data_IF_106254786740
#
_entry.id   IF_106254786740
#
_cell.length_a   1.000
_cell.length_b   1.000
_cell.length_c   1.000
_cell.angle_alpha   90.00
_cell.angle_beta   90.00
_cell.angle_gamma   90.00
#
_symmetry.space_group_name_H-M   'P 1'
#
loop_
_entity.id
_entity.type
_entity.pdbx_description
1 polymer ?
#
# COMPACT_ATOMS: atom_id res chain seq x y z
N UNK A 1 -16.86 -19.40 41.09
CA UNK A 1 -16.27 -20.02 39.95
C UNK A 1 -16.21 -18.89 38.48
N UNK A 2 -14.73 -18.33 38.77
CA UNK A 2 -14.14 -17.32 37.85
C UNK A 2 -13.73 -17.92 36.51
N UNK A 3 -14.48 -18.03 34.98
CA UNK A 3 -13.99 -18.08 33.76
C UNK A 3 -13.09 -16.98 33.53
N UNK A 4 -11.91 -17.18 33.25
CA UNK A 4 -10.56 -16.56 33.05
C UNK A 4 -10.62 -17.08 31.14
N UNK A 5 -11.33 -16.34 30.33
CA UNK A 5 -11.14 -15.85 29.21
C UNK A 5 -9.71 -16.20 29.01
N UNK A 6 -9.03 -16.95 27.66
CA UNK A 6 -8.29 -17.22 27.51
C UNK A 6 -7.72 -15.63 26.47
N UNK A 7 -6.67 -14.58 26.93
CA UNK A 7 -6.15 -13.88 26.13
C UNK A 7 -6.23 -13.52 24.88
N UNK A 8 -6.72 -12.64 24.34
CA UNK A 8 -7.26 -12.23 22.79
C UNK A 8 -5.30 -12.73 22.18
N UNK A 9 -5.66 -12.82 20.53
CA UNK A 9 -4.43 -13.17 20.08
C UNK A 9 -4.27 -11.68 19.58
N UNK A 10 -3.90 -10.65 19.69
CA UNK A 10 -3.16 -9.47 19.16
C UNK A 10 -2.61 -10.24 17.39
N UNK A 11 -2.77 -9.74 16.60
CA UNK A 11 -2.59 -9.40 15.36
C UNK A 11 -1.61 -7.82 15.35
N UNK A 12 -0.55 -8.30 16.47
CA UNK A 12 0.71 -6.95 15.57
C UNK A 12 0.82 -7.19 14.04
N UNK A 13 0.96 -6.11 13.62
CA UNK A 13 1.29 -5.64 12.44
C UNK A 13 3.00 -6.04 12.73
N UNK A 14 3.70 -6.88 12.24
CA UNK A 14 5.05 -6.37 12.15
C UNK A 14 5.03 -5.98 10.88
N UNK A 15 6.17 -4.66 10.91
CA UNK A 15 6.64 -3.98 9.76
C UNK A 15 8.05 -3.87 9.70
N UNK A 16 8.94 -4.51 9.01
CA UNK A 16 10.51 -4.57 9.42
C UNK A 16 11.04 -3.33 9.92
N UNK A 17 12.06 -3.85 10.77
CA UNK A 17 13.09 -3.00 10.98
C UNK A 17 13.66 -1.91 9.78
N UNK A 18 14.23 -0.73 9.82
CA UNK A 18 14.26 0.22 9.11
C UNK A 18 15.69 -0.08 8.72
N UNK A 19 16.33 -0.74 7.68
CA UNK A 19 17.80 -0.51 7.05
C UNK A 19 17.58 -1.32 6.04
N UNK A 20 16.85 -1.82 4.79
CA UNK A 20 16.76 -2.91 4.07
C UNK A 20 16.50 -2.32 2.52
N UNK A 21 17.32 -1.29 1.75
CA UNK A 21 16.58 -0.73 0.34
C UNK A 21 16.04 -1.93 -0.10
N UNK A 22 14.15 -1.84 -0.51
CA UNK A 22 14.01 -2.24 -1.61
C UNK A 22 13.34 -3.74 -1.65
N UNK A 23 12.71 -3.82 -0.35
CA UNK A 23 11.54 -5.30 -0.56
C UNK A 23 10.47 -4.70 0.27
N UNK A 24 9.10 -4.20 0.65
CA UNK A 24 8.11 -4.83 1.34
C UNK A 24 8.37 -6.56 1.48
N UNK A 25 8.26 -6.92 2.92
CA UNK A 25 8.25 -8.12 3.78
C UNK A 25 7.17 -8.15 4.46
N UNK A 26 6.15 -8.68 3.77
CA UNK A 26 5.10 -9.26 4.99
C UNK A 26 4.76 -10.67 5.29
N UNK A 27 5.11 -11.09 6.35
CA UNK A 27 5.10 -12.31 6.53
C UNK A 27 4.57 -12.61 8.36
N UNK A 28 3.37 -13.14 8.12
CA UNK A 28 2.94 -13.67 9.47
C UNK A 28 2.64 -15.27 9.45
N UNK A 29 3.60 -16.04 10.19
CA UNK A 29 3.78 -17.54 10.06
C UNK A 29 3.21 -18.03 11.54
N UNK A 30 1.96 -18.12 11.72
CA UNK A 30 1.72 -18.71 12.51
C UNK A 30 2.12 -20.17 13.07
N UNK A 31 3.17 -20.20 13.86
CA UNK A 31 3.10 -21.52 14.51
C UNK A 31 2.26 -21.89 15.07
N UNK A 32 1.52 -23.34 15.10
CA UNK A 32 0.67 -24.42 15.60
C UNK A 32 2.44 -24.77 16.07
N UNK A 33 2.51 -25.59 17.31
CA UNK A 33 2.93 -26.49 18.23
C UNK A 33 2.14 -27.43 18.08
N UNK A 34 1.81 -28.54 17.45
CA UNK A 34 1.37 -29.65 16.81
C UNK A 34 2.04 -30.97 17.64
N UNK A 35 1.94 -31.81 19.33
CA UNK A 35 2.34 -32.26 19.68
C UNK A 35 1.79 -33.49 19.51
N UNK A 36 2.47 -34.69 18.39
CA UNK A 36 1.85 -35.83 18.44
C UNK A 36 2.57 -36.74 18.71
N UNK A 37 2.43 -37.95 19.89
CA UNK A 37 3.43 -39.08 20.16
C UNK A 37 2.21 -40.01 19.51
N UNK A 38 4.00 -40.95 18.23
CA UNK A 38 3.39 -41.76 17.33
C UNK A 38 4.31 -42.88 17.81
N UNK A 39 4.08 -44.18 17.78
CA UNK A 39 4.66 -45.15 18.67
C UNK A 39 5.21 -45.92 17.30
N UNK A 40 4.73 -46.05 15.97
CA UNK A 40 4.78 -46.73 14.84
C UNK A 40 6.12 -45.99 13.88
N UNK A 41 6.85 -46.72 13.57
CA UNK A 41 8.40 -46.73 12.29
C UNK A 41 7.79 -45.82 11.29
N UNK A 42 7.31 -46.80 10.36
CA UNK A 42 6.25 -46.57 8.95
C UNK A 42 5.60 -45.48 8.76
N UNK A 43 4.70 -45.26 9.97
CA UNK A 43 3.78 -44.21 10.08
C UNK A 43 4.44 -42.60 10.41
N UNK A 44 5.35 -43.03 11.27
CA UNK A 44 6.40 -41.50 11.63
C UNK A 44 7.19 -41.29 10.20
N UNK A 45 7.64 -42.07 9.05
CA UNK A 45 8.50 -41.49 7.74
C UNK A 45 7.30 -40.96 7.19
N UNK A 46 5.89 -41.65 7.04
CA UNK A 46 4.80 -40.56 6.11
C UNK A 46 4.62 -39.83 6.73
N UNK A 47 4.30 -39.40 8.05
CA UNK A 47 3.83 -38.03 8.75
C UNK A 47 5.22 -37.29 8.45
N UNK A 48 6.54 -37.60 8.62
CA UNK A 48 7.89 -36.61 8.34
C UNK A 48 7.98 -36.18 7.29
N UNK A 49 7.55 -36.55 5.96
CA UNK A 49 7.61 -36.59 4.76
C UNK A 49 6.49 -35.31 4.36
N UNK A 50 4.84 -35.70 4.87
CA UNK A 50 4.16 -34.97 4.71
C UNK A 50 4.18 -33.69 5.48
N UNK A 51 5.04 -33.41 6.69
CA UNK A 51 5.11 -32.48 7.40
C UNK A 51 6.26 -31.23 6.34
N UNK A 52 6.96 -32.19 6.08
CA UNK A 52 8.50 -31.73 5.18
C UNK A 52 7.66 -30.62 3.90
N UNK A 53 6.77 -31.88 3.40
CA UNK A 53 5.73 -31.20 1.84
C UNK A 53 4.97 -30.08 2.42
N UNK A 54 4.66 -29.96 3.79
CA UNK A 54 3.44 -28.69 4.32
C UNK A 54 4.08 -27.73 4.81
N UNK A 55 5.52 -27.86 5.42
CA UNK A 55 6.54 -26.44 5.51
C UNK A 55 7.43 -26.45 4.27
N UNK A 56 7.28 -26.82 2.96
CA UNK A 56 8.03 -26.18 1.52
C UNK A 56 6.97 -25.49 0.79
N UNK A 57 5.85 -25.33 0.92
CA UNK A 57 5.19 -24.25 0.60
C UNK A 57 5.02 -22.77 0.75
N UNK A 58 5.96 -22.47 1.04
CA UNK A 58 6.03 -21.04 1.42
C UNK A 58 4.72 -20.53 0.09
N UNK A 59 3.57 -19.92 0.31
CA UNK A 59 2.68 -18.94 -1.19
C UNK A 59 3.15 -17.52 -0.18
N UNK A 60 4.29 -17.01 -1.03
CA UNK A 60 4.61 -15.73 -0.85
C UNK A 60 3.49 -14.96 -1.82
N UNK A 61 2.18 -14.16 -1.26
CA UNK A 61 0.89 -13.64 -1.29
C UNK A 61 1.78 -12.02 -1.09
N UNK A 62 2.78 -11.53 -1.82
CA UNK A 62 3.10 -9.70 -2.12
C UNK A 62 2.16 -9.51 -2.22
N UNK A 63 1.01 -9.01 -1.40
CA UNK A 63 -0.31 -8.25 -1.72
C UNK A 63 -0.14 -6.51 -1.23
N UNK A 64 0.24 -5.69 -1.93
CA UNK A 64 0.44 -4.54 -2.10
C UNK A 64 -1.01 -3.52 -1.92
N UNK A 65 -0.59 -2.68 -1.17
CA UNK A 65 -1.54 -1.80 -1.12
C UNK A 65 -1.30 -0.28 -2.38
N UNK A 66 -0.06 -0.25 -2.30
CA UNK A 66 0.54 0.81 -3.33
C UNK A 66 0.56 0.43 -4.33
N UNK A 67 0.31 1.15 -5.67
CA UNK A 67 0.67 0.86 -6.96
C UNK A 67 2.20 0.62 -7.22
N UNK A 68 2.54 -0.28 -8.67
CA UNK A 68 4.17 -0.75 -8.75
C UNK A 68 4.57 0.62 -9.26
N UNK A 69 5.51 0.74 -9.16
CA UNK A 69 6.18 1.71 -9.96
C UNK A 69 6.62 2.10 -11.32
N UNK A 70 6.20 3.07 -12.17
CA UNK A 70 6.30 2.53 -13.58
C UNK A 70 7.98 2.79 -14.16
N UNK A 71 7.82 1.81 -15.29
CA UNK A 71 9.10 1.72 -15.74
C UNK A 71 9.93 3.01 -16.55
N UNK A 72 10.65 3.44 -15.71
CA UNK A 72 11.57 4.56 -16.29
C UNK A 72 12.63 4.39 -17.14
N UNK A 73 11.84 5.23 -18.08
CA UNK A 73 13.40 5.22 -19.49
C UNK A 73 14.28 6.18 -18.95
N UNK A 74 15.80 5.80 -18.76
CA UNK A 74 16.54 6.77 -18.23
C UNK A 74 17.14 7.87 -19.07
N UNK A 75 16.79 8.12 -20.82
CA UNK A 75 17.45 8.51 -22.13
C UNK A 75 16.78 9.93 -21.92
N UNK A 76 17.44 11.13 -20.68
CA UNK A 76 16.80 12.03 -21.05
C UNK A 76 18.37 13.06 -21.44
N UNK A 77 18.43 13.27 -22.17
CA UNK A 77 19.16 14.85 -22.78
C UNK A 77 18.65 15.91 -21.94
N UNK A 78 19.60 15.94 -20.90
CA UNK A 78 18.93 17.26 -20.08
C UNK A 78 19.43 18.81 -20.54
N UNK A 79 19.82 18.85 -21.88
CA UNK A 79 20.20 20.16 -22.66
C UNK A 79 18.86 21.28 -22.64
N UNK A 80 18.73 21.67 -21.72
CA UNK A 80 17.26 22.91 -21.84
C UNK A 80 16.18 22.91 -21.16
N UNK A 81 16.27 22.03 -20.75
CA UNK A 81 14.55 21.39 -19.95
C UNK A 81 14.81 22.38 -18.59
N UNK A 82 13.74 22.65 -18.47
CA UNK A 82 13.64 23.78 -17.50
C UNK A 82 13.50 22.45 -16.08
N UNK A 83 13.32 22.64 -14.49
CA UNK A 83 13.72 22.07 -13.14
C UNK A 83 12.23 22.27 -12.65
N UNK A 84 11.94 20.78 -12.27
CA UNK A 84 10.75 20.26 -11.42
C UNK A 84 11.39 19.99 -9.75
N UNK A 85 10.85 20.24 -8.75
CA UNK A 85 11.96 20.16 -7.43
C UNK A 85 10.16 19.69 -6.72
N UNK A 86 10.53 18.68 -6.31
CA UNK A 86 9.27 18.06 -5.01
C UNK A 86 10.15 18.96 -3.85
N UNK A 87 9.19 19.88 -3.47
CA UNK A 87 9.78 20.54 -1.94
C UNK A 87 9.06 19.98 -0.82
N UNK A 88 7.39 19.59 -1.12
CA UNK A 88 7.25 18.76 -0.18
C UNK A 88 6.19 18.14 -0.41
N UNK A 89 6.13 16.92 0.34
CA UNK A 89 5.20 15.45 -0.34
C UNK A 89 4.84 15.25 1.28
N UNK A 90 3.36 15.15 1.81
CA UNK A 90 3.45 14.56 3.19
C UNK A 90 2.02 13.97 3.16
N UNK A 91 1.89 12.62 4.09
CA UNK A 91 0.75 12.18 4.11
C UNK A 91 -0.07 12.54 5.08
N UNK A 92 -1.19 13.13 5.26
CA UNK A 92 -1.87 13.46 6.23
C UNK A 92 -2.69 12.76 7.27
N UNK A 93 -2.00 11.61 7.60
CA UNK A 93 -2.48 10.21 8.38
C UNK A 93 -0.98 9.75 9.20
N UNK A 94 -1.08 9.47 10.18
CA UNK A 94 -0.19 9.85 11.04
C UNK A 94 0.44 8.16 11.53
N UNK A 95 -0.86 7.02 11.13
CA UNK A 95 -0.51 6.01 11.30
C UNK A 95 0.21 5.48 10.33
N UNK A 96 0.26 6.14 8.72
CA UNK A 96 0.71 5.94 7.44
C UNK A 96 1.94 6.44 7.22
N UNK A 97 2.55 7.35 8.12
CA UNK A 97 3.81 8.05 8.17
C UNK A 97 4.89 6.95 7.09
N UNK A 98 4.97 5.86 7.72
CA UNK A 98 5.64 5.07 7.36
C UNK A 98 6.05 4.68 5.63
N UNK A 99 5.01 4.52 5.15
CA UNK A 99 4.53 4.79 3.44
C UNK A 99 4.58 5.99 2.84
N UNK A 100 5.31 6.60 3.65
CA UNK A 100 4.88 8.10 2.98
C UNK A 100 6.37 8.15 1.77
N UNK A 101 7.94 7.39 2.05
CA UNK A 101 8.67 7.88 1.05
C UNK A 101 8.31 6.27 -0.21
N UNK A 102 7.44 5.33 0.30
CA UNK A 102 7.34 4.74 -0.86
C UNK A 102 5.93 5.46 -1.97
N UNK A 103 5.38 6.09 -1.16
CA UNK A 103 4.04 6.92 -2.27
C UNK A 103 4.90 7.93 -3.08
N UNK A 104 6.16 8.88 -2.55
CA UNK A 104 6.72 9.71 -2.89
C UNK A 104 7.45 8.77 -4.26
N UNK A 105 8.10 7.96 -3.64
CA UNK A 105 9.24 7.07 -4.88
C UNK A 105 8.03 6.76 -6.23
N UNK A 106 6.90 6.37 -5.91
CA UNK A 106 5.65 5.99 -6.83
C UNK A 106 5.47 7.10 -7.13
N UNK A 107 4.95 8.38 -6.62
CA UNK A 107 4.86 9.22 -7.59
C UNK A 107 5.84 9.96 -8.38
N UNK A 108 6.97 10.31 -8.53
CA UNK A 108 8.08 10.73 -9.03
C UNK A 108 8.10 9.54 -10.09
N UNK A 109 7.82 8.49 -9.82
CA UNK A 109 7.97 7.40 -11.17
C UNK A 109 7.10 8.01 -12.35
N UNK A 110 5.56 7.90 -11.80
CA UNK A 110 4.83 8.41 -12.64
C UNK A 110 5.18 9.39 -13.26
N UNK A 111 5.60 10.59 -12.39
CA UNK A 111 5.80 11.46 -13.50
C UNK A 111 6.92 11.57 -13.85
N UNK A 112 7.74 11.04 -14.11
CA UNK A 112 8.89 10.95 -15.18
C UNK A 112 8.07 10.25 -16.12
N UNK A 113 7.50 9.45 -16.24
CA UNK A 113 6.68 8.51 -17.30
C UNK A 113 6.00 9.87 -17.99
N UNK A 114 5.72 10.93 -17.64
CA UNK A 114 4.39 11.63 -18.19
C UNK A 114 5.11 12.07 -19.82
N UNK A 115 4.92 11.72 -20.45
CA UNK A 115 5.70 11.89 -21.55
C UNK A 115 5.56 14.40 -21.80
N UNK A 116 4.53 14.57 -21.43
CA UNK A 116 4.52 16.04 -21.87
C UNK A 116 5.15 16.57 -20.98
N UNK A 117 5.62 16.22 -19.67
CA UNK A 117 6.33 16.82 -19.07
C UNK A 117 7.74 16.11 -19.25
N UNK A 118 8.44 15.09 -18.97
CA UNK A 118 9.56 14.68 -19.60
C UNK A 118 10.10 15.30 -21.05
N UNK A 119 9.51 15.90 -21.97
CA UNK A 119 10.11 16.92 -22.86
C UNK A 119 10.38 18.44 -22.58
N UNK A 120 9.70 18.80 -21.36
CA UNK A 120 10.02 20.24 -21.13
C UNK A 120 10.21 20.56 -19.91
N UNK A 121 10.33 18.98 -19.00
CA UNK A 121 10.72 19.31 -17.71
C UNK A 121 11.67 18.11 -17.07
N UNK A 122 12.76 18.51 -16.31
CA UNK A 122 13.56 17.38 -15.53
C UNK A 122 12.75 17.66 -13.95
N UNK A 123 12.98 16.11 -13.68
CA UNK A 123 12.52 15.97 -12.16
C UNK A 123 13.68 15.98 -11.55
N UNK A 124 14.18 16.97 -10.45
CA UNK A 124 15.01 16.50 -9.70
C UNK A 124 14.17 16.31 -8.24
N UNK A 125 15.47 15.61 -7.56
CA UNK A 125 15.11 15.34 -5.96
C UNK A 125 16.18 16.39 -5.45
N UNK A 126 17.02 16.89 -5.37
CA UNK A 126 17.75 17.49 -5.03
C UNK A 126 17.49 19.19 -5.05
N UNK A 127 17.54 19.61 -3.83
CA UNK A 127 17.01 21.10 -4.01
C UNK A 127 18.34 21.86 -4.69
N UNK A 128 18.52 21.80 -5.46
CA UNK A 128 20.08 22.93 -6.35
C UNK A 128 18.95 23.80 -6.87
N UNK A 129 19.04 25.27 -6.23
CA UNK A 129 18.29 26.89 -6.10
C UNK A 129 18.67 26.98 -7.58
N UNK A 130 18.11 26.47 -9.02
CA UNK A 130 18.55 27.41 -10.26
C UNK A 130 17.19 28.25 -10.18
N UNK A 131 17.49 29.52 -10.98
CA UNK A 131 16.51 31.10 -10.77
C UNK A 131 15.50 30.79 -11.51
N UNK A 132 15.29 29.45 -11.94
CA UNK A 132 13.46 29.29 -12.93
C UNK A 132 13.43 28.03 -12.72
N UNK A 133 13.06 27.44 -11.81
CA UNK A 133 12.91 25.97 -11.36
C UNK A 133 11.36 26.30 -10.77
N UNK A 134 10.44 25.21 -10.68
CA UNK A 134 9.47 24.86 -10.28
C UNK A 134 9.27 24.05 -9.26
N UNK A 135 8.69 24.56 -7.75
CA UNK A 135 8.14 23.63 -6.32
C UNK A 135 7.28 23.03 -6.92
N UNK A 136 7.16 21.80 -6.32
CA UNK A 136 5.89 21.18 -6.12
C UNK A 136 5.68 20.81 -4.92
N UNK A 137 4.71 20.93 -4.44
CA UNK A 137 3.86 20.21 -2.94
C UNK A 137 2.73 19.82 -2.96
N UNK A 138 2.83 18.97 -2.31
CA UNK A 138 1.99 17.49 -2.16
C UNK A 138 1.35 17.28 -0.79
N UNK A 139 0.38 17.35 -0.74
CA UNK A 139 -0.31 16.66 0.75
C UNK A 139 -1.36 15.53 0.14
N UNK A 140 -1.46 14.57 0.96
CA UNK A 140 -2.42 12.93 0.49
C UNK A 140 -3.01 12.92 2.04
N UNK A 141 -4.00 12.65 1.83
CA UNK A 141 -5.11 12.10 2.85
C UNK A 141 -6.25 10.82 2.51
N UNK A 142 -5.67 9.73 2.83
CA UNK A 142 -6.31 8.55 2.78
C UNK A 142 -7.05 8.44 4.18
N UNK A 143 -8.34 8.24 3.85
CA UNK A 143 -9.18 8.01 5.20
C UNK A 143 -10.11 6.32 4.63
N UNK A 144 -9.62 5.43 5.28
CA UNK A 144 -10.13 4.52 5.28
C UNK A 144 -11.64 3.90 5.97
N UNK A 145 -12.27 3.70 6.05
CA UNK A 145 -13.78 3.28 7.25
C UNK A 145 -14.32 1.79 6.91
N UNK A 146 -14.20 0.69 7.60
CA UNK A 146 -14.66 -0.45 7.40
C UNK A 146 -15.67 -0.71 8.08
N UNK A 147 -16.46 -1.27 7.76
CA UNK A 147 -17.88 -1.69 8.79
C UNK A 147 -17.82 -3.33 8.79
N UNK A 148 -18.20 -3.74 9.99
CA UNK A 148 -18.15 -5.04 9.73
C UNK A 148 -19.72 -5.87 10.53
N UNK A 149 -19.99 -6.88 9.89
CA UNK A 149 -20.95 -7.12 10.37
C UNK A 149 -21.02 -8.43 11.33
N UNK A 150 -20.43 -8.20 12.74
CA UNK A 150 -20.44 -9.07 13.36
C UNK A 150 -21.24 -10.01 13.84
N UNK A 151 -22.45 -10.09 13.90
CA UNK A 151 -23.18 -11.17 14.07
C UNK A 151 -22.87 -12.59 12.70
N UNK A 152 -22.58 -12.15 11.75
CA UNK A 152 -22.03 -13.14 10.83
C UNK A 152 -21.05 -14.14 10.93
N UNK A 153 -20.26 -13.25 11.61
CA UNK A 153 -18.74 -13.51 12.39
C UNK A 153 -18.69 -14.82 13.86
N UNK A 154 -19.55 -15.92 12.89
CA UNK A 154 -19.56 -16.66 14.36
C UNK A 154 -17.83 -16.85 14.74
N UNK A 155 -17.47 -17.22 15.88
CA UNK A 155 -16.43 -16.99 16.82
C UNK A 155 -15.91 -18.87 16.31
N UNK A 156 -14.49 -18.87 16.04
CA UNK A 156 -14.05 -20.11 16.21
C UNK A 156 -13.92 -20.98 17.07
N UNK A 157 -15.11 -21.95 17.72
CA UNK A 157 -14.82 -22.95 18.63
C UNK A 157 -13.99 -23.94 18.10
N UNK A 158 -12.36 -24.12 18.06
CA UNK A 158 -11.61 -25.45 17.41
C UNK A 158 -12.00 -26.64 18.12
N UNK A 159 -12.28 -27.39 18.16
CA UNK A 159 -12.30 -28.25 16.59
C UNK A 159 -13.31 -28.73 16.03
N UNK A 160 -14.06 -27.82 16.01
CA UNK A 160 -15.29 -28.15 15.09
C UNK A 160 -16.03 -27.20 14.46
N UNK A 161 -15.32 -27.15 13.41
CA UNK A 161 -15.33 -26.38 12.43
C UNK A 161 -16.03 -26.99 11.12
N UNK A 162 -17.23 -27.20 11.49
CA UNK A 162 -18.64 -27.78 10.70
C UNK A 162 -19.00 -26.36 9.74
N UNK A 163 -18.48 -25.17 10.27
CA UNK A 163 -19.20 -23.97 9.42
C UNK A 163 -18.09 -22.62 9.47
N UNK A 164 -17.14 -22.60 8.49
CA UNK A 164 -16.47 -21.30 8.70
C UNK A 164 -17.50 -20.33 8.61
N UNK A 165 -16.60 -19.08 9.54
CA UNK A 165 -17.16 -18.18 9.52
C UNK A 165 -17.52 -17.16 7.77
N UNK A 166 -19.00 -16.86 7.87
CA UNK A 166 -18.78 -15.74 6.60
C UNK A 166 -18.58 -14.80 6.98
N UNK A 167 -17.99 -14.11 6.88
CA UNK A 167 -17.25 -12.67 6.90
C UNK A 167 -17.95 -11.65 5.84
N UNK A 168 -19.21 -10.69 6.48
CA UNK A 168 -19.60 -9.78 5.65
C UNK A 168 -18.61 -8.11 5.73
N UNK A 169 -18.28 -7.22 5.00
CA UNK A 169 -17.47 -5.95 5.09
C UNK A 169 -17.69 -5.27 4.12
N UNK A 170 -18.00 -3.99 4.27
CA UNK A 170 -18.15 -2.71 3.59
C UNK A 170 -16.85 -2.29 3.78
N UNK A 171 -16.25 -2.04 2.99
CA UNK A 171 -14.70 -0.97 3.17
C UNK A 171 -15.34 0.34 2.48
N UNK A 172 -15.42 1.15 2.74
CA UNK A 172 -14.96 2.67 2.34
C UNK A 172 -13.43 3.58 2.36
N UNK A 173 -13.53 3.82 0.93
CA UNK A 173 -11.63 4.73 1.30
C UNK A 173 -12.33 5.85 -0.05
N UNK A 174 -11.28 6.47 0.94
CA UNK A 174 -11.78 8.06 0.55
C UNK A 174 -9.99 8.92 0.99
N UNK A 175 -10.11 9.16 -0.18
CA UNK A 175 -8.69 10.02 -0.75
C UNK A 175 -8.77 10.98 -0.94
N UNK A 176 -7.99 12.02 0.00
CA UNK A 176 -8.35 13.46 -0.53
C UNK A 176 -6.67 14.26 -0.91
N UNK A 177 -6.48 14.97 -1.82
CA UNK A 177 -5.53 15.25 -2.43
C UNK A 177 -5.36 16.85 -2.73
N UNK A 178 -4.32 17.43 -1.88
CA UNK A 178 -3.87 18.98 -2.38
C UNK A 178 -2.67 18.96 -3.13
N UNK A 179 -2.75 19.95 -4.24
CA UNK A 179 -1.41 20.30 -4.76
C UNK A 179 -0.97 21.88 -5.01
N UNK A 180 -0.20 22.33 -5.21
CA UNK A 180 0.44 23.35 -4.99
C UNK A 180 1.35 23.46 -6.24
N UNK A 181 1.36 24.04 -6.88
CA UNK A 181 2.51 24.80 -8.31
C UNK A 181 2.97 26.24 -7.84
N UNK A 182 4.64 26.38 -7.42
CA UNK A 182 5.45 27.55 -7.31
C UNK A 182 6.64 27.55 -8.50
N UNK A 183 6.38 28.77 -8.56
CA UNK A 183 7.37 29.20 -9.59
C UNK A 183 8.45 30.24 -8.80
N UNK A 184 9.91 30.15 -8.93
CA UNK A 184 10.28 30.71 -7.67
C UNK A 184 10.20 31.29 -6.72
N UNK A 185 9.28 30.66 -5.67
CA UNK A 185 8.46 30.76 -4.65
C UNK A 185 7.09 31.60 -4.41
N UNK A 186 6.86 31.93 -5.84
CA UNK A 186 5.25 32.69 -5.85
C UNK A 186 3.95 31.30 -6.37
N UNK A 187 3.26 31.26 -5.10
CA UNK A 187 2.13 30.67 -5.92
C UNK A 187 1.99 30.71 -7.37
N UNK A 188 1.69 29.82 -8.51
CA UNK A 188 1.16 29.87 -9.58
C UNK A 188 0.23 29.44 -9.47
N UNK A 189 -0.24 27.65 -8.96
CA UNK A 189 -1.57 27.25 -8.75
C UNK A 189 -1.69 26.30 -7.57
N UNK A 190 -2.96 26.86 -6.85
CA UNK A 190 -2.93 25.41 -6.27
C UNK A 190 -4.77 24.70 -6.37
N UNK A 191 -5.15 23.43 -6.23
CA UNK A 191 -6.14 22.43 -6.55
C UNK A 191 -6.09 21.84 -5.28
N UNK A 192 -7.42 21.39 -5.17
CA UNK A 192 -7.55 20.31 -4.04
C UNK A 192 -8.95 18.97 -4.91
N UNK A 193 -8.61 18.16 -4.70
CA UNK A 193 -9.73 17.07 -5.11
C UNK A 193 -10.36 15.81 -4.03
N UNK A 194 -11.30 15.39 -4.06
CA UNK A 194 -11.42 13.96 -3.36
C UNK A 194 -11.78 13.03 -4.39
N UNK A 195 -11.44 11.84 -3.80
CA UNK A 195 -11.54 10.42 -4.54
C UNK A 195 -12.50 9.46 -4.20
N UNK A 196 -13.49 9.11 -3.40
CA UNK A 196 -14.04 8.10 -2.63
C UNK A 196 -14.62 6.75 -3.17
N UNK A 197 -14.87 5.33 -2.42
CA UNK A 197 -15.98 4.96 -3.05
C UNK A 197 -15.61 3.82 -1.90
N UNK A 198 -16.67 2.66 -2.50
CA UNK A 198 -17.00 1.93 -1.94
C UNK A 198 -16.89 0.37 -2.46
N UNK A 199 -16.49 -0.84 -1.23
CA UNK A 199 -16.70 -1.91 -1.86
C UNK A 199 -17.36 -2.78 -0.87
N UNK A 200 -18.42 -3.72 -0.84
CA UNK A 200 -19.08 -4.36 -0.36
C UNK A 200 -18.10 -6.23 -0.86
N UNK A 201 -17.66 -6.98 0.02
CA UNK A 201 -17.72 -8.39 -0.14
C UNK A 201 -17.94 -9.53 1.15
N UNK A 202 -18.35 -10.68 0.43
CA UNK A 202 -18.73 -11.58 1.51
C UNK A 202 -17.53 -12.60 1.12
N UNK A 203 -16.60 -13.28 2.26
CA UNK A 203 -15.99 -14.14 2.32
C UNK A 203 -15.76 -14.77 3.21
N UNK A 204 -15.91 -16.48 2.77
CA UNK A 204 -15.34 -17.64 3.73
C UNK A 204 -14.32 -17.84 4.22
N UNK A 205 -13.97 -17.56 5.41
CA UNK A 205 -12.30 -18.10 5.30
C UNK A 205 -11.82 -16.52 6.64
N UNK A 206 -10.19 -16.77 7.00
CA UNK A 206 -9.79 -15.98 7.55
C UNK A 206 -8.93 -14.96 6.73
N UNK A 207 -8.88 -15.53 5.26
CA UNK A 207 -7.96 -15.02 4.27
C UNK A 207 -7.73 -14.43 3.47
N UNK A 208 -9.29 -13.74 2.87
CA UNK A 208 -9.08 -12.93 1.56
C UNK A 208 -8.94 -11.20 2.03
N UNK A 209 -8.00 -11.01 2.38
CA UNK A 209 -7.42 -9.34 2.41
C UNK A 209 -7.24 -8.95 0.86
N UNK A 210 -6.94 -9.94 0.04
CA UNK A 210 -6.07 -9.43 -1.23
C UNK A 210 -7.33 -8.41 -2.31
N UNK A 211 -8.26 -8.83 -2.22
CA UNK A 211 -9.80 -7.95 -2.65
C UNK A 211 -9.30 -6.14 -1.82
N UNK A 212 -9.32 -6.23 -1.00
CA UNK A 212 -9.35 -5.15 -0.41
C UNK A 212 -8.08 -4.18 -0.68
N UNK A 213 -7.12 -4.75 -0.72
CA UNK A 213 -5.32 -4.24 -0.86
C UNK A 213 -5.04 -3.61 -2.14
N UNK A 214 -5.88 -4.64 -3.15
CA UNK A 214 -5.91 -4.33 -4.81
C UNK A 214 -7.26 -3.29 -5.05
N UNK A 215 -8.03 -3.26 -4.59
CA UNK A 215 -9.01 -2.03 -4.14
C UNK A 215 -8.43 -0.88 -3.70
N UNK A 216 -7.71 -0.57 -2.62
CA UNK A 216 -6.95 0.43 -2.11
C UNK A 216 -5.94 0.79 -3.69
N UNK A 217 -5.56 -0.03 -3.75
CA UNK A 217 -4.34 0.12 -4.90
C UNK A 217 -4.44 0.68 -6.46
N UNK A 218 -5.49 0.26 -6.98
CA UNK A 218 -6.55 0.81 -7.99
C UNK A 218 -7.05 2.39 -7.48
N UNK A 219 -7.45 2.69 -6.49
CA UNK A 219 -7.81 3.42 -5.86
C UNK A 219 -6.63 4.74 -5.97
N UNK A 220 -5.50 4.37 -5.26
CA UNK A 220 -4.56 4.97 -5.30
C UNK A 220 -3.53 5.55 -6.34
N UNK A 221 -3.51 4.25 -7.59
CA UNK A 221 -3.33 4.21 -8.65
C UNK A 221 -4.41 5.82 -9.34
N UNK A 222 -5.11 5.50 -9.66
CA UNK A 222 -6.21 6.59 -9.94
C UNK A 222 -5.95 8.22 -9.55
N UNK A 223 -5.90 7.96 -8.30
CA UNK A 223 -5.49 9.92 -7.57
C UNK A 223 -4.03 9.97 -8.23
N UNK A 224 -3.25 8.75 -8.02
CA UNK A 224 -1.90 9.85 -8.83
C UNK A 224 -1.92 9.96 -10.19
N UNK A 225 -2.88 8.88 -10.59
CA UNK A 225 -2.65 9.77 -12.38
C UNK A 225 -3.34 10.97 -12.86
N UNK A 226 -4.63 11.38 -11.78
CA UNK A 226 -5.74 12.25 -12.14
C UNK A 226 -4.77 13.64 -11.78
N UNK A 227 -3.79 13.32 -10.39
CA UNK A 227 -2.88 14.56 -9.78
C UNK A 227 -1.79 14.73 -10.71
N UNK A 228 -1.17 13.91 -11.40
CA UNK A 228 -0.05 14.25 -12.61
C UNK A 228 -0.89 14.57 -13.62
N UNK A 229 -1.87 14.16 -14.07
CA UNK A 229 -2.47 14.58 -15.21
C UNK A 229 -3.25 16.21 -15.34
N UNK A 230 -3.60 16.82 -13.85
CA UNK A 230 -3.42 18.03 -13.62
C UNK A 230 -2.20 19.05 -13.63
N UNK A 231 -1.65 17.77 -12.75
CA UNK A 231 -0.51 19.52 -12.95
C UNK A 231 0.79 19.41 -14.26
N UNK A 232 -0.06 18.12 -14.98
CA UNK A 232 1.08 18.35 -16.53
C UNK A 232 -0.04 19.11 -17.54
N UNK A 233 -0.96 19.86 -17.07
CA UNK A 233 -2.01 20.23 -17.91
C UNK A 233 -1.84 21.75 -17.84
N UNK A 234 -1.41 22.43 -16.07
CA UNK A 234 -1.45 23.49 -15.65
C UNK A 234 0.25 24.10 -16.17
N UNK A 235 1.52 23.27 -15.96
CA UNK A 235 2.36 23.18 -15.93
C UNK A 235 2.96 23.35 -17.82
N UNK A 236 2.06 22.48 -18.76
CA UNK A 236 2.07 22.97 -20.25
C UNK A 236 1.95 24.13 -20.48
N UNK A 237 0.29 24.87 -20.00
CA UNK A 237 0.65 26.22 -20.07
C UNK A 237 1.56 27.16 -20.15
N UNK A 238 2.73 27.25 -19.10
CA UNK A 238 3.97 27.84 -19.24
C UNK A 238 4.85 27.01 -19.68
#
# INVERSE_FOLDING_TARGET
MSLLLPSQASCQSLTSLSGTQGQPTSVSLVRYTLFFLIQNNIMKKFITICLITLTSTSCNVDIRQLPSPSLINDNLDSNNKNIINIREFKILNNDLAEIESAWRYIFISFLKKDIPLQNKYVINENKNENQDSYFLDIKIQPILTEKRNYWWSLPIIYPVTIFWPIHFREISYTINTEYSIYKNEYLIFHDKFAISDSINTYFYGLTRTSIFEEFIEIRNLKVIEKCISEISLHLYQY
#
